data_IF_954653294281
#
_entry.id   IF_954653294281
#
_cell.length_a   1.000
_cell.length_b   1.000
_cell.length_c   1.000
_cell.angle_alpha   90.00
_cell.angle_beta   90.00
_cell.angle_gamma   90.00
#
_symmetry.space_group_name_H-M   'P 1'
#
loop_
_entity.id
_entity.type
_entity.pdbx_description
1 polymer ?
#
# COMPACT_ATOMS: atom_id res chain seq x y z
N UNK A 1 22.52 17.64 3.91
CA UNK A 1 21.80 18.24 4.39
C UNK A 1 20.80 17.62 5.34
N UNK A 2 21.00 17.56 6.72
CA UNK A 2 19.98 16.47 7.87
C UNK A 2 18.58 17.43 7.48
N UNK A 3 17.69 16.87 7.24
CA UNK A 3 16.27 17.25 6.87
C UNK A 3 15.84 17.34 8.61
N UNK A 4 15.13 18.84 8.83
CA UNK A 4 15.16 18.95 10.55
C UNK A 4 13.69 19.07 10.19
N UNK A 5 12.44 18.66 11.56
CA UNK A 5 11.58 18.48 11.58
C UNK A 5 10.51 17.79 10.63
N UNK A 6 9.57 17.54 10.32
CA UNK A 6 8.52 17.12 9.84
C UNK A 6 8.43 16.53 8.18
N UNK A 7 8.77 15.48 7.55
CA UNK A 7 9.00 15.14 6.30
C UNK A 7 7.84 13.90 5.69
N UNK A 8 7.60 13.95 4.23
CA UNK A 8 6.26 12.73 3.83
C UNK A 8 7.11 12.17 3.20
N UNK A 9 6.75 10.67 3.92
CA UNK A 9 7.02 9.60 2.78
C UNK A 9 6.84 9.74 1.39
N UNK A 10 7.37 9.76 0.37
CA UNK A 10 6.82 9.80 -0.89
C UNK A 10 6.22 8.91 -1.58
N UNK A 11 6.62 7.58 -0.78
CA UNK A 11 5.72 6.02 -0.99
C UNK A 11 4.84 5.61 -0.15
N UNK A 12 5.08 6.32 0.61
CA UNK A 12 3.67 5.25 1.47
C UNK A 12 3.22 6.91 2.19
N UNK A 13 3.00 7.97 2.34
CA UNK A 13 2.42 9.07 2.59
C UNK A 13 2.29 9.38 3.85
N UNK A 14 3.18 8.92 4.63
CA UNK A 14 3.25 8.90 6.53
C UNK A 14 4.40 9.94 6.54
N UNK A 15 3.30 10.99 6.83
CA UNK A 15 4.41 12.29 8.13
C UNK A 15 4.70 11.86 9.38
N UNK A 16 6.51 12.34 9.08
CA UNK A 16 7.06 11.62 10.65
C UNK A 16 8.39 12.76 10.80
N UNK A 17 8.99 12.85 11.55
CA UNK A 17 10.42 13.55 11.61
C UNK A 17 11.28 12.84 11.78
N UNK A 18 12.26 12.89 10.94
CA UNK A 18 13.27 12.18 10.10
C UNK A 18 14.34 12.49 11.31
N UNK A 19 14.35 13.35 12.09
CA UNK A 19 15.68 13.85 12.79
C UNK A 19 15.05 12.65 14.50
N UNK A 20 13.71 12.25 14.85
CA UNK A 20 13.24 11.54 15.74
C UNK A 20 13.56 10.44 15.47
N UNK A 21 14.17 9.06 16.19
CA UNK A 21 14.72 8.47 16.12
C UNK A 21 12.91 7.35 16.12
N UNK A 22 12.35 7.32 17.44
CA UNK A 22 11.46 6.81 17.52
C UNK A 22 10.26 6.81 16.06
N UNK A 23 10.22 8.29 15.72
CA UNK A 23 9.25 8.30 14.46
C UNK A 23 9.89 7.43 13.76
N UNK A 24 10.87 7.82 13.03
CA UNK A 24 11.95 6.97 12.09
C UNK A 24 11.09 5.30 12.17
N UNK A 25 11.70 4.70 13.24
CA UNK A 25 11.21 3.55 13.02
C UNK A 25 9.52 3.33 13.41
N UNK A 26 8.96 4.23 14.17
CA UNK A 26 7.60 3.69 13.35
C UNK A 26 7.13 4.08 12.20
N UNK A 27 7.94 4.81 11.34
CA UNK A 27 7.45 5.20 9.82
C UNK A 27 8.02 3.84 9.42
N UNK A 28 9.54 3.19 9.78
CA UNK A 28 9.90 1.88 8.89
C UNK A 28 8.87 0.72 9.54
N UNK A 29 8.34 0.81 10.13
CA UNK A 29 7.38 -0.32 10.44
C UNK A 29 5.79 -0.24 9.44
N UNK A 30 5.48 0.93 9.35
CA UNK A 30 4.11 1.15 8.83
C UNK A 30 4.48 1.31 7.48
N UNK A 31 5.56 1.52 6.73
CA UNK A 31 6.54 2.02 5.98
C UNK A 31 6.28 0.41 4.97
N UNK A 32 6.89 -0.89 5.12
CA UNK A 32 6.89 -1.86 5.54
C UNK A 32 5.22 -2.38 5.07
N UNK A 33 4.72 -2.35 5.97
CA UNK A 33 3.58 -3.11 6.50
C UNK A 33 2.64 -2.51 5.49
N UNK A 34 2.48 -1.57 4.78
CA UNK A 34 1.45 -0.33 4.22
C UNK A 34 2.20 -0.72 2.56
N UNK A 35 3.73 -1.24 1.99
CA UNK A 35 3.62 -1.51 0.65
C UNK A 35 3.46 -3.15 0.65
N UNK A 36 3.74 -4.38 1.55
CA UNK A 36 3.44 -5.15 1.61
C UNK A 36 1.64 -5.29 1.36
N UNK A 37 0.78 -4.64 1.75
CA UNK A 37 -0.08 -4.79 2.11
C UNK A 37 -1.10 -3.92 0.28
N UNK A 38 -0.28 -3.07 -0.50
CA UNK A 38 -0.58 -2.23 -1.33
C UNK A 38 -0.08 -3.41 -2.23
N UNK A 39 1.26 -3.96 -2.35
CA UNK A 39 1.82 -4.32 -3.91
C UNK A 39 1.25 -5.05 -4.40
N UNK A 40 1.05 -5.34 -5.52
CA UNK A 40 0.52 -5.98 -6.58
C UNK A 40 1.56 -5.99 -7.71
N UNK A 41 1.10 -7.85 -7.54
CA UNK A 41 2.59 -8.83 -8.71
C UNK A 41 2.28 -8.81 -9.66
N UNK A 42 1.19 -9.17 -10.11
CA UNK A 42 0.48 -9.75 -11.39
C UNK A 42 -0.48 -10.66 -10.71
N UNK A 43 -1.22 -11.82 -11.36
CA UNK A 43 -1.50 -12.86 -10.87
C UNK A 43 -1.67 -13.73 -12.26
N UNK A 44 -2.07 -15.01 -12.32
CA UNK A 44 -1.78 -15.77 -13.40
C UNK A 44 -3.46 -15.71 -13.90
N UNK A 45 -4.22 -15.52 -13.46
CA UNK A 45 -5.48 -15.61 -14.20
C UNK A 45 -6.25 -13.75 -13.28
N UNK A 46 -6.52 -13.00 -14.73
CA UNK A 46 -6.99 -11.45 -13.68
C UNK A 46 -8.19 -11.23 -14.42
N UNK A 47 -9.19 -10.50 -13.71
CA UNK A 47 -10.43 -10.06 -14.09
C UNK A 47 -10.12 -8.32 -14.65
N UNK A 48 -9.60 -8.11 -15.46
CA UNK A 48 -9.28 -6.64 -16.09
C UNK A 48 -10.81 -6.19 -16.83
N UNK A 49 -11.49 -5.01 -15.69
CA UNK A 49 -12.18 -4.54 -16.09
C UNK A 49 -12.31 -3.15 -17.07
N UNK A 50 -11.12 -2.70 -17.29
CA UNK A 50 -10.88 -0.99 -17.63
C UNK A 50 -9.26 -1.02 -17.97
N UNK A 51 -8.93 -0.86 -18.81
CA UNK A 51 -7.37 -0.92 -19.13
C UNK A 51 -6.87 1.01 -19.46
N UNK A 52 -5.76 1.64 -19.09
CA UNK A 52 -5.39 2.91 -19.34
C UNK A 52 -4.45 2.63 -19.54
N UNK A 53 -3.86 4.07 -19.67
CA UNK A 53 -2.34 4.60 -20.12
C UNK A 53 -1.11 4.38 -19.14
N UNK A 54 -1.80 4.90 -17.87
CA UNK A 54 -1.16 4.60 -16.40
C UNK A 54 -1.63 3.59 -15.18
N UNK A 55 -2.17 2.27 -15.95
CA UNK A 55 -2.65 1.29 -14.94
C UNK A 55 -4.16 0.26 -15.86
N UNK A 56 -4.55 -0.29 -14.51
CA UNK A 56 -5.67 -0.96 -14.96
C UNK A 56 -6.36 -1.55 -13.96
N UNK A 57 -7.91 -1.36 -14.08
CA UNK A 57 -8.71 -2.25 -13.05
C UNK A 57 -8.73 -3.40 -12.97
N UNK A 58 -9.40 -4.33 -11.96
CA UNK A 58 -8.93 -5.36 -11.58
C UNK A 58 -10.80 -5.59 -10.63
N UNK A 59 -11.10 -6.20 -10.89
CA UNK A 59 -12.56 -6.77 -10.40
C UNK A 59 -12.14 -8.05 -9.96
N UNK A 60 -12.29 -8.07 -8.38
CA UNK A 60 -12.61 -9.17 -7.66
C UNK A 60 -14.17 -9.75 -6.60
N UNK A 61 -14.27 -10.53 -6.99
CA UNK A 61 -15.28 -11.19 -6.30
C UNK A 61 -14.83 -12.03 -5.62
N UNK A 62 -16.10 -12.72 -4.60
CA UNK A 62 -16.34 -13.33 -3.85
C UNK A 62 -15.68 -14.90 -3.61
N UNK A 63 -16.35 -15.36 -4.45
CA UNK A 63 -15.75 -16.82 -5.43
C UNK A 63 -14.63 -16.72 -5.94
N UNK A 64 -13.67 -15.87 -6.00
CA UNK A 64 -12.82 -15.60 -7.12
C UNK A 64 -11.60 -16.72 -5.61
N UNK A 65 -10.49 -17.12 -6.54
CA UNK A 65 -9.37 -17.94 -5.88
C UNK A 65 -9.24 -16.63 -4.23
N UNK A 66 -8.71 -17.65 -3.63
CA UNK A 66 -8.65 -17.20 -1.94
C UNK A 66 -7.72 -15.74 -1.78
N UNK A 67 -6.53 -15.86 -3.04
CA UNK A 67 -5.14 -15.15 -2.45
C UNK A 67 -5.82 -13.90 -3.02
N UNK A 68 -6.57 -13.80 -4.34
CA UNK A 68 -6.96 -12.25 -4.55
C UNK A 68 -8.28 -11.77 -3.59
N UNK A 69 -9.20 -12.65 -3.29
CA UNK A 69 -9.89 -12.27 -2.17
C UNK A 69 -9.55 -11.66 -1.11
N UNK A 70 -8.21 -12.33 -0.31
CA UNK A 70 -7.30 -11.85 0.45
C UNK A 70 -7.03 -10.36 0.14
N UNK A 71 -5.94 -10.37 -0.96
CA UNK A 71 -5.57 -9.12 -1.47
C UNK A 71 -6.44 -8.04 -1.87
N UNK A 72 -7.66 -8.23 -1.69
CA UNK A 72 -8.91 -7.29 -1.97
C UNK A 72 -8.88 -6.65 0.12
N UNK A 73 -9.27 -7.74 0.78
CA UNK A 73 -9.65 -7.26 2.04
C UNK A 73 -7.82 -7.12 2.60
N UNK A 74 -6.67 -7.12 2.40
CA UNK A 74 -5.80 -6.49 2.78
C UNK A 74 -5.49 -5.06 2.62
N UNK A 75 -5.95 -4.63 1.40
CA UNK A 75 -6.22 -3.76 0.85
C UNK A 75 -7.18 -2.47 1.39
N UNK A 76 -8.18 -3.88 1.88
CA UNK A 76 -9.51 -2.67 2.23
C UNK A 76 -8.63 -2.41 3.79
N UNK A 77 -8.60 -3.17 4.36
CA UNK A 77 -7.80 -2.49 6.14
C UNK A 77 -7.11 -1.36 5.94
N UNK A 78 -6.19 -1.22 4.97
CA UNK A 78 -5.15 0.15 5.08
C UNK A 78 -6.39 1.43 4.51
N UNK A 79 -7.25 1.17 3.74
CA UNK A 79 -8.09 2.19 3.25
C UNK A 79 -9.56 2.43 4.47
N UNK A 80 -9.32 1.19 4.98
CA UNK A 80 -10.05 1.28 6.73
C UNK A 80 -9.58 2.76 7.92
N UNK A 81 -8.19 2.50 7.60
CA UNK A 81 -7.29 2.71 8.69
C UNK A 81 -6.77 4.16 8.29
N UNK A 82 -7.45 5.06 7.20
CA UNK A 82 -6.88 6.45 7.40
C UNK A 82 -7.99 7.21 7.32
#
# INVERSE_FOLDING_TARGET
QKQFGATTCSSCGMIYSADNPDDHFQHTQFHQRFLDSIKYVGWKKERVVGEFWDGKILLVLPDDPKYAVRKAEDVRRVADSE
#
